data_IF_265556166031
#
_entry.id   IF_265556166031
#
_cell.length_a   1.000
_cell.length_b   1.000
_cell.length_c   1.000
_cell.angle_alpha   90.00
_cell.angle_beta   90.00
_cell.angle_gamma   90.00
#
_symmetry.space_group_name_H-M   'P 1'
#
loop_
_entity.id
_entity.type
_entity.pdbx_description
1 polymer ?
#
# COMPACT_ATOMS: atom_id res chain seq x y z
N UNK A 1 30.83 -12.92 21.35
CA UNK A 1 31.15 -14.22 20.08
C UNK A 1 30.40 -13.52 18.77
N UNK A 2 30.63 -12.56 18.14
CA UNK A 2 29.85 -12.02 16.81
C UNK A 2 29.36 -12.95 16.42
N UNK A 3 27.90 -13.32 15.54
CA UNK A 3 27.68 -14.04 15.00
C UNK A 3 28.65 -14.53 13.07
N UNK A 4 28.24 -15.25 12.84
CA UNK A 4 29.29 -15.59 11.15
C UNK A 4 28.49 -14.44 10.17
N UNK A 5 27.72 -14.49 10.20
CA UNK A 5 27.03 -13.36 9.08
C UNK A 5 27.68 -11.55 9.37
N UNK A 6 28.26 -11.62 10.58
CA UNK A 6 28.10 -10.28 10.78
C UNK A 6 29.91 -10.06 10.71
N UNK A 7 30.76 -11.22 10.31
CA UNK A 7 31.98 -10.79 9.92
C UNK A 7 32.54 -10.95 8.22
N UNK A 8 30.85 -10.39 7.01
CA UNK A 8 31.23 -10.92 6.06
C UNK A 8 30.95 -9.08 5.49
N UNK A 9 32.17 -9.10 4.78
CA UNK A 9 32.05 -7.57 4.02
C UNK A 9 30.78 -6.93 3.63
N UNK A 10 30.00 -5.89 3.93
CA UNK A 10 28.57 -5.62 3.85
C UNK A 10 27.58 -6.20 4.40
N UNK A 11 27.89 -7.06 5.51
CA UNK A 11 26.86 -8.05 6.33
C UNK A 11 26.35 -6.96 7.40
N UNK A 12 27.09 -6.27 7.72
CA UNK A 12 27.13 -5.16 9.34
C UNK A 12 26.02 -4.11 9.11
N UNK A 13 25.83 -3.79 7.86
CA UNK A 13 24.63 -3.03 7.71
C UNK A 13 22.93 -3.87 7.74
N UNK A 14 23.04 -5.35 6.98
CA UNK A 14 22.06 -5.98 7.37
C UNK A 14 21.46 -6.48 8.95
N UNK A 15 22.98 -6.67 9.31
CA UNK A 15 22.85 -7.34 10.58
C UNK A 15 22.18 -6.08 11.53
N UNK A 16 22.95 -5.02 11.49
CA UNK A 16 22.32 -3.81 12.10
C UNK A 16 20.19 -3.33 12.06
N UNK A 17 20.32 -3.66 10.99
CA UNK A 17 18.91 -3.48 10.29
C UNK A 17 18.02 -4.53 11.31
N UNK A 18 18.42 -5.90 11.20
CA UNK A 18 17.98 -7.44 11.66
C UNK A 18 17.62 -6.77 13.81
N UNK A 19 18.92 -6.13 14.18
CA UNK A 19 19.11 -5.96 15.34
C UNK A 19 17.91 -4.91 15.92
N UNK A 20 17.72 -4.00 14.96
CA UNK A 20 16.60 -2.86 15.29
C UNK A 20 15.13 -3.77 15.38
N UNK A 21 15.06 -3.77 14.28
CA UNK A 21 13.58 -4.97 14.01
C UNK A 21 13.24 -5.92 15.27
N UNK A 22 14.19 -6.31 15.87
CA UNK A 22 14.40 -7.20 17.26
C UNK A 22 14.42 -6.82 18.06
N UNK A 23 14.74 -5.59 18.52
CA UNK A 23 14.83 -4.57 19.77
C UNK A 23 13.17 -4.26 19.75
N UNK A 24 12.46 -3.15 18.26
CA UNK A 24 11.54 -2.71 18.13
C UNK A 24 10.45 -4.26 18.33
N UNK A 25 10.63 -5.09 18.15
CA UNK A 25 9.75 -6.27 18.50
C UNK A 25 9.46 -6.78 20.19
N UNK A 26 10.61 -6.56 20.97
CA UNK A 26 10.95 -7.15 21.69
C UNK A 26 10.24 -5.75 22.63
N UNK A 27 10.66 -3.97 22.54
CA UNK A 27 9.79 -3.03 23.20
C UNK A 27 8.34 -3.01 23.38
N UNK A 28 7.57 -3.15 21.99
CA UNK A 28 6.35 -3.01 21.95
C UNK A 28 5.53 -4.58 21.76
N UNK A 29 5.91 -4.90 22.23
CA UNK A 29 5.43 -6.69 22.36
C UNK A 29 4.18 -6.81 23.21
N UNK A 30 4.28 -5.88 24.05
CA UNK A 30 2.21 -5.45 24.66
C UNK A 30 1.74 -5.10 23.79
N UNK A 31 1.85 -4.31 22.66
CA UNK A 31 1.32 -3.50 21.36
C UNK A 31 0.49 -4.76 20.78
N UNK A 32 -0.85 -4.38 20.66
CA UNK A 32 -1.63 -5.26 19.85
C UNK A 32 -2.73 -4.90 19.09
N UNK A 33 -3.19 -5.38 17.89
CA UNK A 33 -4.04 -4.93 16.66
C UNK A 33 -5.53 -4.72 17.66
N UNK A 34 -6.39 -3.51 17.75
CA UNK A 34 -7.42 -3.40 18.39
C UNK A 34 -8.27 -3.64 16.86
N UNK A 35 -9.22 -4.75 17.07
CA UNK A 35 -10.35 -5.27 16.24
C UNK A 35 -11.44 -4.80 16.77
N UNK A 36 -12.72 -4.54 15.82
CA UNK A 36 -13.84 -4.17 15.98
C UNK A 36 -14.03 -2.81 16.56
N UNK A 37 -15.12 -2.07 16.85
CA UNK A 37 -15.63 -0.99 17.38
C UNK A 37 -17.35 -0.80 17.11
N UNK A 38 -18.02 0.29 17.83
CA UNK A 38 -19.24 0.47 17.64
C UNK A 38 -20.04 1.24 15.98
N UNK A 39 -18.81 1.69 15.81
CA UNK A 39 -19.10 2.57 14.31
C UNK A 39 -19.03 1.51 13.57
N UNK A 40 -20.31 1.93 12.07
CA UNK A 40 -20.63 1.24 10.76
C UNK A 40 -19.27 0.68 10.17
N UNK A 41 -19.29 -0.04 9.59
CA UNK A 41 -17.97 -0.35 8.57
C UNK A 41 -17.74 0.32 7.48
N UNK A 42 -16.51 0.83 7.38
CA UNK A 42 -15.83 1.89 6.95
C UNK A 42 -14.64 1.06 6.24
N UNK A 43 -14.60 0.77 4.98
CA UNK A 43 -13.58 0.05 4.84
C UNK A 43 -12.42 1.55 4.28
N UNK A 44 -11.03 1.39 5.26
CA UNK A 44 -10.11 2.27 4.33
C UNK A 44 -8.89 1.94 3.91
N UNK A 45 -8.45 2.34 2.53
CA UNK A 45 -6.74 1.59 2.66
C UNK A 45 -6.12 2.58 2.28
N UNK A 46 -4.59 2.49 2.77
CA UNK A 46 -3.70 3.36 2.49
C UNK A 46 -2.74 2.42 1.28
N UNK A 47 -1.92 3.63 -0.09
CA UNK A 47 -1.24 3.03 -0.47
C UNK A 47 -0.04 4.07 -0.73
N UNK A 48 1.48 3.02 -0.42
CA UNK A 48 2.12 3.72 -1.28
C UNK A 48 3.24 3.39 -1.83
N UNK A 49 4.33 3.50 -2.71
CA UNK A 49 5.29 3.39 -3.63
C UNK A 49 6.69 4.05 -2.96
N UNK A 50 7.63 3.53 -2.63
CA UNK A 50 9.09 4.12 -3.14
C UNK A 50 9.79 3.63 -3.90
N UNK A 51 9.67 4.67 -5.05
CA UNK A 51 10.28 4.49 -6.19
C UNK A 51 12.61 3.93 -6.10
N UNK A 52 11.91 3.29 -6.70
CA UNK A 52 13.50 2.74 -6.89
C UNK A 52 14.92 2.91 -5.96
N UNK A 53 13.59 2.16 -4.57
CA UNK A 53 14.33 2.44 -3.04
C UNK A 53 15.36 1.35 -3.09
N UNK A 54 15.74 0.03 -4.06
CA UNK A 54 16.38 -0.88 -4.44
C UNK A 54 17.89 -0.70 -5.00
N UNK A 55 18.83 -0.60 -4.11
CA UNK A 55 20.25 0.03 -4.99
C UNK A 55 20.81 -0.68 -5.84
N UNK A 56 20.66 -2.16 -5.74
CA UNK A 56 21.33 -3.08 -6.55
C UNK A 56 19.80 -3.13 -7.31
N UNK A 57 19.01 -3.13 -7.46
CA UNK A 57 18.52 -3.87 -8.72
C UNK A 57 17.18 -2.53 -9.27
N UNK A 58 17.51 -1.04 -8.46
CA UNK A 58 16.41 -0.06 -8.80
C UNK A 58 15.26 -0.27 -8.84
N UNK A 59 15.07 -1.45 -8.63
CA UNK A 59 13.12 -1.74 -8.19
C UNK A 59 12.54 -1.12 -7.13
N UNK A 60 11.58 -0.81 -7.20
CA UNK A 60 10.24 -0.09 -6.07
C UNK A 60 9.86 -0.72 -5.35
N UNK A 61 9.55 -0.32 -4.15
CA UNK A 61 8.95 -0.84 -3.33
C UNK A 61 7.63 -0.63 -2.63
N UNK A 62 6.59 -1.49 -3.12
CA UNK A 62 5.17 -0.66 -2.57
C UNK A 62 4.67 -1.31 -1.63
N UNK A 63 3.72 -0.40 -1.17
CA UNK A 63 2.83 -1.21 -0.11
C UNK A 63 1.22 -0.63 0.42
N UNK A 64 0.55 -1.37 1.10
CA UNK A 64 -0.58 -0.92 1.40
C UNK A 64 -1.31 -1.95 2.42
N UNK A 65 -2.07 -0.71 3.63
CA UNK A 65 -2.94 -1.50 4.38
C UNK A 65 -4.24 -0.92 4.26
N UNK A 66 -5.50 -1.84 4.78
CA UNK A 66 -6.75 -1.49 4.83
C UNK A 66 -7.47 -1.91 6.58
N UNK A 67 -8.01 -1.35 6.51
CA UNK A 67 -8.91 -0.93 8.02
C UNK A 67 -10.42 -0.64 7.56
N UNK A 68 -11.09 -1.61 7.89
CA UNK A 68 -12.50 -1.47 8.07
C UNK A 68 -13.30 -0.75 9.03
N UNK A 69 -11.98 -0.24 10.24
CA UNK A 69 -13.01 0.32 11.40
C UNK A 69 -11.42 0.34 12.46
N UNK A 70 -11.12 -0.11 13.50
CA UNK A 70 -10.08 0.71 14.53
C UNK A 70 -8.67 0.24 14.02
N UNK A 71 -8.54 -1.42 13.44
CA UNK A 71 -7.66 -2.03 13.52
C UNK A 71 -7.21 -2.50 11.62
N UNK A 72 -5.66 -2.26 11.13
CA UNK A 72 -5.73 -2.80 9.75
C UNK A 72 -6.11 -4.25 10.11
N UNK A 73 -6.48 -4.76 8.97
CA UNK A 73 -6.93 -6.41 8.37
C UNK A 73 -6.29 -7.17 7.35
N UNK A 74 -6.01 -6.68 6.45
CA UNK A 74 -5.35 -6.59 5.46
C UNK A 74 -3.90 -5.53 5.37
N UNK A 75 -2.56 -6.12 5.13
CA UNK A 75 -1.16 -5.47 4.85
C UNK A 75 -0.40 -6.10 4.00
N UNK A 76 0.26 -5.49 3.25
CA UNK A 76 1.23 -5.73 1.98
C UNK A 76 2.57 -4.83 1.88
N UNK A 77 3.65 -4.88 2.43
CA UNK A 77 5.22 -4.56 1.79
C UNK A 77 5.87 -5.36 1.21
N UNK A 78 5.86 -5.01 -0.46
CA UNK A 78 6.31 -6.04 -1.60
C UNK A 78 6.88 -5.80 -2.79
N UNK A 79 8.25 -5.74 -2.90
CA UNK A 79 9.51 -5.20 -3.74
C UNK A 79 8.59 -5.63 -5.30
N UNK A 80 8.51 -4.41 -6.58
CA UNK A 80 8.34 -4.96 -7.74
C UNK A 80 9.09 -6.07 -8.25
N UNK A 81 8.52 -6.65 -9.35
CA UNK A 81 9.36 -7.94 -10.13
C UNK A 81 9.85 -6.95 -11.09
N UNK A 82 9.93 -5.62 -11.50
CA UNK A 82 10.35 -4.98 -12.80
C UNK A 82 10.88 -3.61 -12.05
N UNK A 83 11.58 -2.98 -13.07
CA UNK A 83 12.31 -1.74 -12.99
C UNK A 83 10.43 -0.98 -13.51
N UNK A 84 10.38 0.13 -12.82
CA UNK A 84 9.65 1.35 -13.45
C UNK A 84 10.37 2.39 -13.94
N UNK A 85 10.10 3.23 -14.17
CA UNK A 85 11.14 4.41 -15.38
C UNK A 85 10.40 5.80 -14.51
N UNK A 86 9.69 6.21 -13.84
CA UNK A 86 9.09 7.29 -13.09
C UNK A 86 8.00 6.92 -11.79
N UNK A 87 8.56 7.63 -10.70
CA UNK A 87 7.68 7.38 -9.62
C UNK A 87 6.25 7.54 -9.81
N UNK A 88 5.63 8.36 -10.43
CA UNK A 88 4.45 8.01 -11.26
C UNK A 88 4.06 6.52 -11.64
N UNK A 89 4.64 6.09 -12.53
CA UNK A 89 4.76 5.19 -12.64
C UNK A 89 4.53 3.52 -11.70
N UNK A 90 5.46 4.17 -10.66
CA UNK A 90 5.54 3.38 -9.60
C UNK A 90 4.47 3.26 -8.30
N UNK A 91 3.65 4.27 -8.34
CA UNK A 91 2.70 4.93 -7.69
C UNK A 91 1.42 4.25 -8.53
N UNK A 92 1.15 4.05 -9.82
CA UNK A 92 0.03 3.40 -10.30
C UNK A 92 -0.06 1.53 -10.26
N UNK A 93 1.39 1.10 -10.17
CA UNK A 93 1.55 -0.34 -9.75
C UNK A 93 1.28 -0.67 -8.34
N UNK A 94 1.31 0.48 -7.69
CA UNK A 94 1.01 0.24 -6.04
C UNK A 94 -0.51 0.17 -6.64
N UNK A 95 -1.16 1.44 -6.78
CA UNK A 95 -2.58 1.64 -7.16
C UNK A 95 -3.47 0.38 -7.71
N UNK A 96 -2.66 -0.27 -8.67
CA UNK A 96 -3.15 -1.49 -9.33
C UNK A 96 -3.54 -2.80 -8.20
N UNK A 97 -2.25 -3.29 -7.37
CA UNK A 97 -2.19 -4.04 -6.53
C UNK A 97 -3.40 -3.62 -5.36
N UNK A 98 -3.32 -2.63 -5.00
CA UNK A 98 -4.20 -2.08 -4.03
C UNK A 98 -6.06 -2.67 -4.44
N UNK A 99 -5.84 -2.11 -5.61
CA UNK A 99 -7.34 -2.63 -6.42
C UNK A 99 -7.77 -3.22 -6.55
N UNK A 100 -6.75 -4.93 -6.28
CA UNK A 100 -7.53 -6.14 -6.42
C UNK A 100 -8.13 -6.22 -5.08
N UNK A 101 -7.12 -6.07 -3.76
CA UNK A 101 -7.12 -6.35 -2.72
C UNK A 101 -8.39 -5.21 -2.07
N UNK A 102 -8.41 -4.38 -2.55
CA UNK A 102 -9.97 -3.36 -1.83
C UNK A 102 -10.99 -4.45 -2.88
N UNK A 103 -11.17 -4.61 -3.91
CA UNK A 103 -12.33 -5.65 -4.25
C UNK A 103 -12.31 -6.91 -3.56
N UNK A 104 -11.28 -7.97 -3.32
CA UNK A 104 -11.59 -9.19 -2.50
C UNK A 104 -12.26 -8.74 -1.07
N UNK A 105 -11.70 -7.56 -0.21
CA UNK A 105 -12.28 -7.64 1.12
C UNK A 105 -13.59 -6.96 0.82
N UNK A 106 -13.84 -6.01 -0.15
CA UNK A 106 -15.47 -5.81 -0.53
C UNK A 106 -16.21 -6.78 -0.62
N UNK A 107 -15.67 -7.63 -1.18
CA UNK A 107 -16.72 -9.03 -1.52
C UNK A 107 -16.60 -9.94 -0.09
N UNK A 108 -15.52 -10.25 0.49
CA UNK A 108 -15.56 -10.73 2.09
C UNK A 108 -16.33 -10.20 2.92
N UNK A 109 -15.98 -8.66 3.04
CA UNK A 109 -16.98 -8.00 3.67
C UNK A 109 -18.58 -8.07 3.58
N UNK A 110 -18.88 -8.34 2.41
CA UNK A 110 -20.14 -8.54 1.92
C UNK A 110 -21.24 -10.12 2.12
N UNK A 111 -19.86 -11.21 1.79
CA UNK A 111 -20.08 -12.43 2.73
C UNK A 111 -20.38 -12.38 3.85
N UNK A 112 -20.07 -12.01 5.14
CA UNK A 112 -19.85 -11.65 6.63
C UNK A 112 -20.92 -10.83 6.68
N UNK A 113 -21.97 -10.45 5.65
CA UNK A 113 -22.95 -9.49 6.32
C UNK A 113 -22.42 -8.14 6.87
N UNK A 114 -21.50 -7.90 6.56
CA UNK A 114 -21.08 -6.71 6.91
C UNK A 114 -20.70 -5.77 5.85
N UNK A 115 -21.96 -5.32 4.74
CA UNK A 115 -21.42 -4.45 3.50
C UNK A 115 -21.09 -2.65 4.17
N UNK A 116 -19.93 -2.38 3.54
CA UNK A 116 -19.87 -0.62 4.17
C UNK A 116 -21.25 -0.11 3.21
N UNK A 117 -21.02 1.12 4.56
CA UNK A 117 -22.60 1.68 4.30
C UNK A 117 -22.02 2.83 2.91
N UNK A 118 -21.13 3.11 2.59
CA UNK A 118 -20.51 4.12 1.70
C UNK A 118 -19.22 3.41 0.73
N UNK A 119 -18.71 3.70 -0.15
CA UNK A 119 -17.82 3.06 -1.13
C UNK A 119 -16.70 3.17 -0.56
N UNK A 120 -15.39 2.20 -0.28
CA UNK A 120 -14.74 1.83 0.10
C UNK A 120 -13.55 3.11 -0.21
N UNK A 121 -13.06 4.00 0.42
CA UNK A 121 -11.68 5.09 0.27
C UNK A 121 -10.28 4.64 0.18
N UNK A 122 -9.79 5.06 -0.60
CA UNK A 122 -8.29 4.62 -1.20
C UNK A 122 -7.89 5.80 -0.63
N UNK A 123 -6.77 6.19 -0.03
CA UNK A 123 -5.87 7.21 0.26
C UNK A 123 -4.21 6.78 -0.62
N UNK A 124 -3.42 7.92 -1.26
CA UNK A 124 -2.47 7.64 -1.76
C UNK A 124 -2.05 9.16 -1.24
N UNK A 125 -0.35 9.20 -1.47
CA UNK A 125 0.37 10.48 -1.24
C UNK A 125 0.48 11.11 -2.95
N UNK A 126 0.39 10.16 -3.67
CA UNK A 126 0.38 10.96 -5.46
C UNK A 126 -0.33 11.06 -5.76
N UNK A 127 -0.45 12.72 -6.11
CA UNK A 127 -1.55 13.35 -7.00
C UNK A 127 -1.88 13.00 -8.51
N UNK A 128 -0.41 12.33 -8.87
CA UNK A 128 -0.35 12.29 -10.19
C UNK A 128 -1.45 10.74 -10.34
N UNK A 129 -1.50 9.81 -9.68
CA UNK A 129 -2.29 8.75 -9.50
C UNK A 129 -3.37 8.99 -9.87
N UNK A 130 -4.29 9.92 -8.55
CA UNK A 130 -5.33 10.06 -8.43
C UNK A 130 -6.04 11.07 -9.41
N UNK A 131 -5.08 11.63 -10.26
CA UNK A 131 -5.39 12.56 -11.91
C UNK A 131 -5.62 11.58 -12.62
N UNK A 132 -4.65 10.57 -12.75
CA UNK A 132 -4.54 9.70 -13.90
C UNK A 132 -6.09 8.52 -13.75
N UNK A 133 -6.56 8.04 -12.82
CA UNK A 133 -7.01 7.86 -12.58
C UNK A 133 -8.57 8.64 -13.06
N UNK A 134 -8.84 9.81 -12.52
CA UNK A 134 -9.51 10.85 -12.85
C UNK A 134 -10.35 11.38 -14.05
N UNK A 135 -9.00 11.43 -15.27
CA UNK A 135 -8.76 12.41 -16.60
C UNK A 135 -8.39 11.34 -17.40
N UNK A 136 -9.48 10.96 -18.27
CA UNK A 136 -9.55 10.06 -19.54
C UNK A 136 -8.97 10.51 -20.78
N UNK A 137 -8.40 11.51 -20.84
CA UNK A 137 -7.26 12.78 -21.76
C UNK A 137 -6.09 12.10 -21.55
N UNK A 138 -5.45 11.45 -20.25
CA UNK A 138 -4.22 11.04 -20.05
C UNK A 138 -4.14 9.58 -20.18
N UNK A 139 -4.92 8.58 -21.00
CA UNK A 139 -4.56 7.55 -21.39
C UNK A 139 -3.62 7.32 -22.52
N UNK A 140 -3.38 8.43 -22.97
CA UNK A 140 -1.92 8.25 -24.48
C UNK A 140 -0.51 8.05 -23.48
N UNK A 141 -0.71 8.60 -22.48
CA UNK A 141 0.73 8.55 -21.61
C UNK A 141 1.10 7.54 -20.54
N UNK A 142 -0.48 6.52 -20.49
CA UNK A 142 0.09 5.63 -19.77
C UNK A 142 -0.39 3.94 -20.63
N UNK A 143 -0.62 3.94 -22.21
CA UNK A 143 -0.53 2.70 -22.88
C UNK A 143 0.13 1.37 -22.34
N UNK A 144 1.36 1.65 -21.40
CA UNK A 144 2.50 0.77 -21.59
C UNK A 144 1.98 0.28 -20.07
N UNK A 145 0.54 0.74 -19.08
CA UNK A 145 0.33 0.18 -17.79
C UNK A 145 -0.40 -0.74 -17.68
N UNK A 146 -0.36 -1.54 -16.80
CA UNK A 146 -0.52 -3.09 -16.62
C UNK A 146 -2.64 -3.06 -16.45
N UNK A 147 -3.71 -3.61 -16.51
CA UNK A 147 -4.39 -4.35 -16.37
C UNK A 147 -5.03 -3.69 -15.35
N UNK A 148 -4.27 -4.11 -14.32
CA UNK A 148 -4.84 -3.38 -13.06
C UNK A 148 -5.11 -1.57 -12.34
N UNK A 149 -4.38 -0.71 -13.73
CA UNK A 149 -4.38 0.49 -13.08
C UNK A 149 -5.75 0.38 -13.97
N UNK A 150 -6.64 -0.31 -14.66
CA UNK A 150 -7.95 0.28 -15.60
C UNK A 150 -8.40 -0.44 -14.97
N UNK A 151 -8.44 -1.74 -13.92
CA UNK A 151 -9.48 -1.51 -12.65
C UNK A 151 -9.71 -0.90 -11.88
N UNK A 152 -8.69 0.00 -11.34
CA UNK A 152 -8.67 1.00 -10.19
C UNK A 152 -9.36 2.13 -10.81
N UNK A 153 -9.24 2.30 -12.10
CA UNK A 153 -9.76 3.12 -12.84
C UNK A 153 -11.36 3.24 -13.02
N UNK A 154 -11.68 1.78 -13.11
CA UNK A 154 -12.98 1.71 -13.42
C UNK A 154 -13.50 1.36 -12.20
N UNK A 155 -13.42 0.98 -11.17
CA UNK A 155 -13.58 1.01 -9.82
C UNK A 155 -13.86 2.62 -9.12
N UNK A 156 -13.07 3.65 -9.61
CA UNK A 156 -13.42 4.93 -9.45
C UNK A 156 -14.83 5.20 -10.03
N UNK A 157 -14.88 5.14 -11.76
CA UNK A 157 -15.63 5.42 -12.44
C UNK A 157 -17.09 5.05 -11.90
N UNK A 158 -17.08 4.03 -11.38
CA UNK A 158 -18.31 3.22 -10.82
C UNK A 158 -18.78 3.71 -10.05
N UNK A 159 -18.15 4.46 -9.07
CA UNK A 159 -18.09 5.15 -7.32
C UNK A 159 -18.23 3.70 -6.90
N UNK A 160 -17.43 2.94 -7.45
CA UNK A 160 -17.11 1.25 -6.27
C UNK A 160 -15.73 1.76 -5.11
N UNK A 161 -15.11 3.01 -5.70
CA UNK A 161 -13.71 3.34 -4.85
C UNK A 161 -14.13 4.93 -4.89
N UNK A 162 -13.36 5.97 -3.82
CA UNK A 162 -13.52 6.79 -3.49
C UNK A 162 -11.76 6.92 -3.50
N UNK A 163 -11.08 8.06 -4.12
CA UNK A 163 -9.50 8.72 -4.31
C UNK A 163 -9.54 9.60 -3.36
N UNK A 164 -9.15 9.43 -2.25
CA UNK A 164 -8.33 10.62 -1.56
C UNK A 164 -7.22 10.87 -1.78
N UNK A 165 -6.50 11.97 -1.23
CA UNK A 165 -5.05 12.61 -0.68
C UNK A 165 -4.29 12.13 0.46
N UNK A 166 -3.86 11.76 1.06
CA UNK A 166 -3.34 12.04 1.82
C UNK A 166 -2.64 13.67 2.11
N UNK A 167 -2.83 14.12 2.89
CA UNK A 167 -2.08 15.41 3.35
C UNK A 167 -1.05 14.47 4.24
N UNK A 168 0.08 14.53 3.76
CA UNK A 168 1.33 14.27 4.73
C UNK A 168 1.16 15.18 5.74
N UNK A 169 0.60 14.28 7.17
CA UNK A 169 0.89 14.59 8.26
C UNK A 169 2.07 14.31 9.08
N UNK A 170 2.03 14.44 10.53
CA UNK A 170 3.48 14.64 11.05
C UNK A 170 3.49 13.22 11.20
N UNK A 171 2.63 11.79 10.79
CA UNK A 171 2.90 11.02 11.56
C UNK A 171 3.67 9.51 10.66
N UNK A 172 3.93 10.36 9.57
CA UNK A 172 4.84 9.37 8.32
C UNK A 172 5.74 9.33 8.25
N UNK A 173 6.55 9.88 9.53
CA UNK A 173 8.03 10.29 9.50
C UNK A 173 8.78 9.42 11.02
#
# INVERSE_FOLDING_TARGET
MAPALARRPGARPHWTAAVRVAKYMATTSGLGLVLGGTKPVALIGHCDSSYADDVETQRSTQGYYFSPGAGAVSWRSTRSSFVVTSSAEAEIYAGAMVAQELRWLTFLLADLGERPRSAPTLYADNKAMILLCREPRLESKVKHIDVGYFLLRELQRRGAVQLGLVEVGPWLL
#
